data_IF_838682938913
#
_entry.id   IF_838682938913
#
_cell.length_a   1.000
_cell.length_b   1.000
_cell.length_c   1.000
_cell.angle_alpha   90.00
_cell.angle_beta   90.00
_cell.angle_gamma   90.00
#
_symmetry.space_group_name_H-M   'P 1'
#
loop_
_entity.id
_entity.type
_entity.pdbx_description
1 polymer ?
#
# COMPACT_ATOMS: atom_id res chain seq x y z
N UNK A 1 35.75 -20.59 -29.73
CA UNK A 1 35.40 -19.88 -29.50
C UNK A 1 34.60 -18.35 -30.37
N UNK A 2 34.27 -18.84 -31.71
CA UNK A 2 33.47 -17.89 -32.48
C UNK A 2 32.08 -17.98 -32.14
N UNK A 3 32.00 -19.16 -31.80
CA UNK A 3 30.23 -19.63 -31.40
C UNK A 3 29.77 -19.17 -30.18
N UNK A 4 30.55 -18.97 -29.38
CA UNK A 4 30.48 -18.17 -27.68
C UNK A 4 29.90 -16.44 -28.32
N UNK A 5 31.18 -16.03 -29.06
CA UNK A 5 31.21 -14.71 -28.93
C UNK A 5 29.76 -14.78 -29.97
N UNK A 6 29.38 -15.34 -30.67
CA UNK A 6 28.05 -14.97 -31.43
C UNK A 6 27.07 -15.09 -30.48
N UNK A 7 26.55 -15.92 -29.72
CA UNK A 7 25.98 -16.22 -28.87
C UNK A 7 25.94 -14.72 -27.91
N UNK A 8 27.04 -14.58 -27.15
CA UNK A 8 26.66 -13.29 -26.58
C UNK A 8 26.22 -12.46 -27.12
N UNK A 9 26.74 -12.50 -28.28
CA UNK A 9 26.68 -10.60 -28.68
C UNK A 9 24.93 -10.69 -29.57
N UNK A 10 24.42 -11.68 -29.81
CA UNK A 10 22.97 -12.24 -29.81
C UNK A 10 22.30 -11.98 -28.52
N UNK A 11 22.82 -12.44 -27.34
CA UNK A 11 22.14 -12.07 -26.23
C UNK A 11 21.77 -10.22 -25.22
N UNK A 12 23.25 -10.01 -26.07
CA UNK A 12 23.42 -8.51 -25.74
C UNK A 12 22.53 -7.69 -26.45
N UNK A 13 22.28 -7.97 -27.59
CA UNK A 13 21.09 -7.28 -28.41
C UNK A 13 19.86 -7.67 -27.85
N UNK A 14 19.68 -8.68 -27.67
CA UNK A 14 18.05 -9.01 -26.94
C UNK A 14 18.00 -8.03 -25.89
N UNK A 15 18.37 -8.05 -24.90
CA UNK A 15 18.37 -7.69 -23.73
C UNK A 15 18.80 -5.83 -24.51
N UNK A 16 18.98 -5.34 -25.61
CA UNK A 16 19.13 -4.06 -25.60
C UNK A 16 17.86 -3.38 -25.93
N UNK A 17 17.51 -4.13 -26.94
CA UNK A 17 16.09 -4.50 -27.51
C UNK A 17 14.91 -4.52 -26.44
N UNK A 18 15.15 -4.83 -25.50
CA UNK A 18 13.95 -4.94 -24.35
C UNK A 18 13.96 -3.84 -23.55
N UNK A 19 15.15 -3.56 -23.15
CA UNK A 19 15.59 -2.07 -22.26
C UNK A 19 14.93 -0.97 -23.39
N UNK A 20 15.02 -0.68 -24.53
CA UNK A 20 14.36 0.35 -25.08
C UNK A 20 13.57 0.01 -25.44
N UNK A 21 12.42 -0.95 -25.71
CA UNK A 21 10.83 -1.41 -25.42
C UNK A 21 10.42 -0.63 -23.79
N UNK A 22 11.09 -1.17 -22.95
CA UNK A 22 10.23 -0.65 -21.62
C UNK A 22 10.09 0.71 -21.00
N UNK A 23 11.58 2.04 -21.84
CA UNK A 23 11.36 2.91 -21.71
C UNK A 23 10.24 3.43 -22.43
N UNK A 24 9.50 2.87 -23.68
CA UNK A 24 8.60 3.47 -24.16
C UNK A 24 7.39 3.13 -23.94
N UNK A 25 7.39 1.75 -22.81
CA UNK A 25 6.22 1.19 -22.59
C UNK A 25 6.02 2.17 -20.75
N UNK A 26 6.93 2.24 -19.90
CA UNK A 26 6.84 3.14 -18.85
C UNK A 26 6.93 4.21 -19.07
N UNK A 27 6.93 5.23 -20.15
CA UNK A 27 7.01 6.48 -20.31
C UNK A 27 5.41 6.93 -20.49
N UNK A 28 4.74 6.27 -20.87
CA UNK A 28 3.07 6.82 -21.22
C UNK A 28 2.51 6.53 -20.15
N UNK A 29 3.22 6.05 -18.97
CA UNK A 29 1.78 6.05 -17.72
C UNK A 29 1.92 6.99 -16.69
N UNK A 30 2.57 8.51 -16.88
CA UNK A 30 2.18 9.50 -15.74
C UNK A 30 0.78 9.99 -16.16
N UNK A 31 0.05 9.19 -15.94
CA UNK A 31 -0.92 9.48 -14.92
C UNK A 31 -0.93 10.23 -13.67
N UNK A 32 -1.00 11.37 -13.09
CA UNK A 32 0.00 12.28 -11.77
C UNK A 32 -0.88 11.07 -10.96
N UNK A 33 0.07 10.05 -9.94
CA UNK A 33 0.01 8.90 -9.26
C UNK A 33 0.19 10.53 -8.26
N UNK A 34 -1.48 10.34 -7.78
CA UNK A 34 -1.92 11.11 -6.38
C UNK A 34 -0.50 10.54 -5.51
N UNK A 35 0.60 11.64 -5.06
CA UNK A 35 1.41 10.83 -3.56
C UNK A 35 0.85 11.53 -2.31
N UNK A 36 1.24 10.45 -1.74
CA UNK A 36 0.91 11.09 -0.07
C UNK A 36 2.22 12.25 0.61
N UNK A 37 1.43 13.02 1.51
CA UNK A 37 2.06 14.02 1.89
C UNK A 37 3.72 13.86 2.52
N UNK A 38 4.68 13.95 2.13
CA UNK A 38 5.91 13.21 2.74
C UNK A 38 5.63 12.78 4.06
N UNK A 39 5.16 13.86 5.20
CA UNK A 39 4.98 13.14 6.63
C UNK A 39 4.26 12.23 6.90
N UNK A 40 3.59 11.86 6.10
CA UNK A 40 2.38 10.46 6.18
C UNK A 40 3.26 9.58 5.33
N UNK A 41 4.23 9.48 4.44
CA UNK A 41 4.79 8.10 3.17
C UNK A 41 5.40 7.39 4.23
N UNK A 42 5.96 7.55 5.20
CA UNK A 42 6.71 6.14 6.12
C UNK A 42 5.11 5.01 6.36
N UNK A 43 4.46 6.25 7.12
CA UNK A 43 3.13 5.21 8.27
C UNK A 43 2.28 4.62 6.83
N UNK A 44 1.93 5.10 5.84
CA UNK A 44 1.28 4.77 4.39
C UNK A 44 2.19 3.97 4.12
N UNK A 45 3.42 3.22 3.43
CA UNK A 45 4.13 1.91 3.34
C UNK A 45 4.06 1.27 4.49
N UNK A 46 4.22 1.62 6.04
CA UNK A 46 3.87 0.18 6.68
C UNK A 46 2.35 0.07 7.15
N UNK A 47 1.58 0.66 6.40
CA UNK A 47 0.24 0.30 6.41
C UNK A 47 -0.56 -0.68 4.91
N UNK A 48 0.94 -0.50 4.01
CA UNK A 48 1.02 -1.53 3.29
C UNK A 48 1.68 -2.66 2.90
N UNK A 49 2.84 -2.66 3.79
CA UNK A 49 3.13 -3.75 4.31
C UNK A 49 2.50 -4.53 5.67
N UNK A 50 1.87 -4.35 6.51
CA UNK A 50 1.19 -4.52 7.44
C UNK A 50 -0.89 -4.94 6.91
N UNK A 51 -0.56 -4.71 5.37
CA UNK A 51 -2.02 -4.95 4.64
C UNK A 51 -3.19 -4.61 5.17
N UNK A 52 -2.58 -3.41 6.51
CA UNK A 52 -4.11 -2.47 7.57
C UNK A 52 -5.42 -1.94 6.47
N UNK A 53 -4.57 -1.55 5.52
CA UNK A 53 -5.98 -0.71 5.00
C UNK A 53 -6.29 -1.01 3.40
N UNK A 54 -7.44 -0.93 3.09
CA UNK A 54 -8.15 -1.59 1.35
C UNK A 54 -7.37 -0.83 0.62
N UNK A 55 -6.95 -1.16 -1.08
CA UNK A 55 -6.37 -0.52 -1.72
C UNK A 55 -7.17 0.50 -1.80
N UNK A 56 -8.31 1.09 -1.90
CA UNK A 56 -8.98 2.09 -2.04
C UNK A 56 -8.78 3.40 -1.34
N UNK A 57 -7.55 2.95 0.08
CA UNK A 57 -7.14 4.02 0.99
C UNK A 57 -6.22 5.01 0.06
N UNK A 58 -5.67 4.12 -0.55
CA UNK A 58 -4.62 4.37 -1.31
C UNK A 58 -4.55 5.64 -3.03
N UNK A 59 -5.70 5.10 -3.18
CA UNK A 59 -6.28 5.70 -4.28
C UNK A 59 -6.12 7.58 -4.39
N UNK A 60 -6.58 7.76 -2.98
CA UNK A 60 -6.69 9.28 -2.67
C UNK A 60 -6.76 10.03 -1.11
N UNK A 61 -5.08 10.43 -1.53
CA UNK A 61 -4.75 10.79 -0.44
C UNK A 61 -5.07 12.12 0.18
N UNK A 62 -5.63 12.85 -0.32
CA UNK A 62 -6.32 14.35 0.04
C UNK A 62 -7.50 14.22 0.18
N UNK A 63 -8.36 13.38 -0.18
CA UNK A 63 -9.64 12.74 0.59
C UNK A 63 -9.40 12.60 2.24
N UNK A 64 -11.12 13.12 2.88
CA UNK A 64 -11.20 13.30 4.30
C UNK A 64 -11.59 11.92 4.53
N UNK A 65 -10.72 11.16 5.31
CA UNK A 65 -11.07 9.47 5.85
C UNK A 65 -12.56 9.72 6.26
N UNK A 66 -13.32 8.90 6.49
CA UNK A 66 -14.77 8.15 6.90
C UNK A 66 -14.65 7.56 8.32
N UNK A 67 -15.29 7.86 9.03
CA UNK A 67 -15.58 6.78 10.33
C UNK A 67 -15.29 5.53 9.81
N UNK A 68 -16.13 4.99 8.76
CA UNK A 68 -16.31 3.71 8.22
C UNK A 68 -15.19 3.07 8.43
N UNK A 69 -14.08 3.80 7.08
CA UNK A 69 -12.87 3.55 6.85
C UNK A 69 -12.38 3.18 7.89
N UNK A 70 -11.98 4.42 9.13
CA UNK A 70 -11.46 4.29 10.31
C UNK A 70 -11.67 3.34 10.99
N UNK A 71 -12.32 2.85 11.13
CA UNK A 71 -13.13 1.68 11.93
C UNK A 71 -12.13 0.08 10.83
N UNK A 72 -12.85 0.34 9.82
CA UNK A 72 -12.27 -1.47 8.99
C UNK A 72 -10.44 -1.01 9.32
N UNK A 73 -9.73 -0.19 9.36
CA UNK A 73 -8.38 -0.27 9.50
C UNK A 73 -8.40 -0.57 10.99
N UNK A 74 -9.01 0.08 11.84
CA UNK A 74 -9.09 -0.38 13.47
C UNK A 74 -9.45 -1.84 13.33
N UNK A 75 -10.57 -2.37 12.71
CA UNK A 75 -10.72 -3.75 12.53
C UNK A 75 -9.49 -5.01 12.65
N UNK A 76 -8.99 -4.12 10.94
CA UNK A 76 -7.65 -5.09 11.13
C UNK A 76 -6.69 -5.22 11.95
N UNK A 77 -6.13 -3.64 12.34
CA UNK A 77 -5.35 -3.59 13.56
C UNK A 77 -5.40 -4.07 14.60
N UNK A 78 -6.45 -4.27 15.21
CA UNK A 78 -6.70 -5.64 15.99
C UNK A 78 -6.75 -6.63 15.94
N UNK A 79 -7.45 -7.18 15.00
CA UNK A 79 -6.84 -8.50 14.64
C UNK A 79 -5.42 -9.08 14.29
N UNK A 80 -4.99 -8.16 13.73
CA UNK A 80 -3.60 -8.52 13.92
C UNK A 80 -2.62 -8.27 14.95
N UNK A 81 -3.20 -7.77 15.65
CA UNK A 81 -2.33 -7.50 16.81
C UNK A 81 -3.00 -8.62 18.23
N UNK A 82 -3.89 -9.32 17.94
CA UNK A 82 -4.67 -9.97 18.63
C UNK A 82 -4.93 -11.15 18.20
N UNK A 83 -5.20 -11.22 17.17
CA UNK A 83 -5.64 -12.73 16.36
C UNK A 83 -7.03 -12.68 16.96
N UNK A 84 -8.02 -11.87 17.45
CA UNK A 84 -9.29 -12.14 17.38
C UNK A 84 -9.98 -11.37 16.45
N UNK A 85 -11.34 -11.80 15.90
CA UNK A 85 -11.87 -11.11 15.20
C UNK A 85 -13.28 -10.17 16.05
N UNK A 86 -13.28 -8.83 15.78
CA UNK A 86 -14.01 -8.00 16.86
C UNK A 86 -15.34 -7.64 15.96
N UNK A 87 -16.77 -7.35 16.38
CA UNK A 87 -17.52 -6.73 15.45
C UNK A 87 -17.32 -5.43 15.54
N UNK A 88 -17.49 -4.30 14.68
CA UNK A 88 -17.59 -3.06 14.73
C UNK A 88 -18.38 -2.21 15.75
N UNK A 89 -19.45 -3.35 16.15
CA UNK A 89 -20.75 -2.52 17.07
C UNK A 89 -19.41 -2.51 18.38
N UNK A 90 -18.48 -3.86 18.81
CA UNK A 90 -17.96 -4.06 20.32
C UNK A 90 -17.01 -2.38 20.29
N UNK A 91 -16.84 -2.28 18.78
CA UNK A 91 -15.47 -0.83 18.86
C UNK A 91 -16.01 0.01 19.35
N UNK A 92 -17.46 -0.09 18.89
CA UNK A 92 -18.00 1.24 19.21
C UNK A 92 -18.08 1.80 20.80
N UNK A 93 -18.86 0.42 21.59
CA UNK A 93 -18.75 0.38 22.83
C UNK A 93 -17.21 0.29 23.60
N UNK A 94 -16.16 0.20 22.91
CA UNK A 94 -14.66 -0.05 23.50
C UNK A 94 -14.41 2.04 23.28
N UNK A 95 -15.24 2.55 22.19
CA UNK A 95 -14.60 3.98 22.14
C UNK A 95 -15.41 4.72 23.00
N UNK A 96 -16.21 4.28 24.08
CA UNK A 96 -17.31 5.05 24.53
C UNK A 96 -15.98 5.32 25.43
N UNK A 97 -15.68 6.87 26.20
CA UNK A 97 -15.16 6.79 27.66
C UNK A 97 -15.87 6.46 29.23
N UNK A 98 -15.36 5.13 29.48
CA UNK A 98 -15.72 4.43 30.83
C UNK A 98 -15.38 5.32 31.74
N UNK A 99 -16.63 6.24 32.03
CA UNK A 99 -16.37 7.12 33.29
C UNK A 99 -17.09 6.36 34.53
N UNK A 100 -16.17 5.52 34.89
CA UNK A 100 -16.05 5.07 35.95
C UNK A 100 -14.65 5.14 36.35
N UNK A 101 -14.40 6.14 37.07
CA UNK A 101 -13.06 6.44 37.77
C UNK A 101 -13.64 7.38 39.13
N UNK A 102 -13.56 6.41 40.32
CA UNK A 102 -13.83 7.54 41.45
C UNK A 102 -14.94 8.33 42.14
N UNK A 103 -16.00 7.47 42.91
CA UNK A 103 -16.87 8.04 43.99
C UNK A 103 -15.79 7.71 45.01
#
# INVERSE_FOLDING_TARGET
>A
MKKTRRITALLLAVIMVISLQATEIFAQQTAEVEQPSMWALEGIQWCAVYELAQEELYANYTSKVTCEELAKVSEILYKKITGEEISISELVDLSQPQRNATM
#
